data_IF_208648626698
#
_entry.id   IF_208648626698
#
_cell.length_a   1.000
_cell.length_b   1.000
_cell.length_c   1.000
_cell.angle_alpha   90.00
_cell.angle_beta   90.00
_cell.angle_gamma   90.00
#
_symmetry.space_group_name_H-M   'P 1'
#
loop_
_entity.id
_entity.type
_entity.pdbx_description
1 polymer ?
#
# COMPACT_ATOMS: atom_id res chain seq x y z
N UNK A 1 -3.10 -11.51 2.55
CA UNK A 1 -2.00 -11.57 1.27
C UNK A 1 -2.16 -12.59 0.17
N UNK A 2 -1.70 -12.64 -1.26
CA UNK A 2 -2.20 -13.46 -1.92
C UNK A 2 -1.53 -13.05 -3.35
N UNK A 3 -1.14 -14.70 -3.53
CA UNK A 3 -0.14 -14.13 -5.14
C UNK A 3 1.42 -14.50 -4.35
N UNK A 4 2.39 -13.75 -5.57
CA UNK A 4 4.03 -14.08 -4.59
C UNK A 4 4.07 -13.69 -3.55
N UNK A 5 4.50 -14.39 -2.52
CA UNK A 5 5.00 -14.06 -0.95
C UNK A 5 5.61 -12.88 -1.24
N UNK A 6 6.99 -13.38 -1.51
CA UNK A 6 8.03 -11.92 -1.99
C UNK A 6 7.35 -10.70 -2.75
N UNK A 7 6.44 -10.20 -3.83
CA UNK A 7 6.35 -9.45 -4.36
C UNK A 7 5.23 -9.07 -2.93
N UNK A 8 4.26 -9.48 -2.20
CA UNK A 8 3.06 -9.09 -1.85
C UNK A 8 4.01 -8.67 -0.08
N UNK A 9 4.87 -9.35 0.16
CA UNK A 9 5.99 -8.67 1.75
C UNK A 9 6.64 -7.52 1.36
N UNK A 10 7.65 -7.37 0.25
CA UNK A 10 8.09 -6.06 -0.50
C UNK A 10 7.08 -5.32 -0.22
N UNK A 11 6.12 -5.49 -1.08
CA UNK A 11 5.42 -3.66 -0.70
C UNK A 11 4.16 -3.61 0.04
N UNK A 12 3.89 -5.15 0.84
CA UNK A 12 3.24 -3.93 2.40
C UNK A 12 4.62 -3.33 3.03
N UNK A 13 5.47 -3.97 3.02
CA UNK A 13 6.49 -2.99 4.05
C UNK A 13 6.82 -2.22 3.38
N UNK A 14 6.80 -1.47 1.91
CA UNK A 14 6.94 -0.19 0.86
C UNK A 14 5.34 0.46 1.63
N UNK A 15 4.67 -0.13 0.91
CA UNK A 15 2.98 1.06 1.62
C UNK A 15 3.44 0.89 3.14
N UNK A 16 3.76 0.18 4.11
CA UNK A 16 3.90 0.87 5.64
C UNK A 16 5.21 1.79 5.65
N UNK A 17 6.40 1.92 4.66
CA UNK A 17 7.01 3.33 5.21
C UNK A 17 6.21 4.25 4.47
N UNK A 18 5.59 4.29 3.54
CA UNK A 18 4.48 5.43 2.62
C UNK A 18 3.86 6.17 3.79
N UNK A 19 3.04 4.90 4.06
CA UNK A 19 2.12 5.28 5.29
C UNK A 19 2.58 6.54 6.89
N UNK A 20 3.90 5.68 6.82
CA UNK A 20 4.39 6.10 8.14
C UNK A 20 5.11 7.57 7.73
N UNK A 21 5.51 8.21 6.62
CA UNK A 21 6.02 9.40 5.87
C UNK A 21 5.19 10.40 5.68
N UNK A 22 3.46 9.94 5.10
CA UNK A 22 2.31 10.28 5.42
C UNK A 22 2.27 10.95 6.78
N UNK A 23 2.02 10.54 7.73
CA UNK A 23 1.60 10.35 9.06
C UNK A 23 2.80 11.32 9.93
N UNK A 24 4.20 11.63 9.04
CA UNK A 24 5.15 12.47 9.82
C UNK A 24 5.19 13.70 9.06
N UNK A 25 5.05 13.66 7.96
CA UNK A 25 4.28 15.05 7.07
C UNK A 25 3.13 15.84 7.36
N UNK A 26 2.17 15.23 7.74
CA UNK A 26 1.09 16.27 7.75
C UNK A 26 0.60 15.75 9.36
N UNK A 27 1.46 15.27 10.13
CA UNK A 27 0.53 15.04 11.53
C UNK A 27 -0.75 14.65 11.77
N UNK A 28 -0.75 13.33 10.85
CA UNK A 28 -2.32 12.95 10.62
C UNK A 28 -2.20 11.26 10.03
N UNK A 29 -2.74 10.54 10.31
CA UNK A 29 -2.77 9.11 9.88
C UNK A 29 -3.23 9.18 8.62
N UNK A 30 -3.13 8.84 7.81
CA UNK A 30 -3.65 8.46 6.22
C UNK A 30 -4.71 7.63 6.59
N UNK A 31 -5.58 7.58 5.68
CA UNK A 31 -6.86 7.40 5.49
C UNK A 31 -6.76 5.77 4.83
N UNK A 32 -7.33 5.18 4.74
CA UNK A 32 -7.81 3.60 4.23
C UNK A 32 -7.99 4.08 2.76
N UNK A 33 -8.61 4.60 2.36
CA UNK A 33 -8.62 4.87 1.09
C UNK A 33 -7.76 5.75 0.32
N UNK A 34 -6.88 6.65 1.13
CA UNK A 34 -5.89 6.84 0.50
C UNK A 34 -4.58 6.06 0.49
N UNK A 35 -4.35 5.11 1.28
CA UNK A 35 -3.25 3.92 1.51
C UNK A 35 -3.93 2.59 0.31
N UNK A 36 -5.01 2.56 -0.02
CA UNK A 36 -5.75 1.73 -1.20
C UNK A 36 -4.61 2.55 -2.51
N UNK A 37 -5.03 3.56 -2.55
CA UNK A 37 -4.78 4.37 -3.81
C UNK A 37 -2.80 4.71 -4.39
N UNK A 38 -2.24 4.38 -3.03
CA UNK A 38 -0.91 4.66 -3.15
C UNK A 38 -0.60 2.76 -3.25
N UNK A 39 -1.00 1.77 -2.68
CA UNK A 39 -0.46 0.59 -3.35
C UNK A 39 -1.15 0.11 -4.89
N UNK A 40 -2.38 1.02 -4.86
CA UNK A 40 -2.61 0.77 -6.50
C UNK A 40 -1.79 1.04 -7.76
N UNK A 41 -1.42 2.67 -7.36
CA UNK A 41 -0.22 3.12 -8.04
C UNK A 41 0.65 2.73 -8.14
N UNK A 42 1.39 2.38 -7.12
CA UNK A 42 2.86 1.39 -6.76
C UNK A 42 2.43 0.30 -8.10
N UNK A 43 1.33 -0.56 -7.89
CA UNK A 43 1.25 -1.65 -8.54
C UNK A 43 1.07 -1.37 -9.79
N UNK A 44 0.49 -0.50 -10.46
CA UNK A 44 -0.25 -0.21 -11.64
C UNK A 44 1.48 -0.28 -12.25
N UNK A 45 2.48 0.76 -11.61
CA UNK A 45 4.09 1.10 -12.16
C UNK A 45 4.58 0.26 -12.40
N UNK A 46 4.37 -1.01 -12.18
CA UNK A 46 4.81 -2.76 -12.54
C UNK A 46 4.11 -3.23 -13.47
N UNK A 47 3.16 -2.91 -13.98
CA UNK A 47 2.39 -3.68 -14.97
C UNK A 47 3.03 -4.28 -16.13
N UNK A 48 2.98 -5.24 -15.77
CA UNK A 48 3.17 -6.47 -17.10
C UNK A 48 4.60 -7.31 -16.74
N UNK A 49 5.39 -6.43 -15.15
CA UNK A 49 6.38 -7.05 -15.30
C UNK A 49 6.41 -8.52 -14.73
N UNK A 50 5.39 -9.17 -14.53
CA UNK A 50 5.20 -10.63 -14.12
C UNK A 50 5.16 -10.28 -12.48
N UNK A 51 4.78 -8.93 -11.81
CA UNK A 51 4.51 -8.72 -10.74
C UNK A 51 3.00 -9.57 -10.01
N UNK A 52 2.96 -10.25 -9.40
CA UNK A 52 1.81 -11.07 -8.65
C UNK A 52 1.47 -11.04 -7.15
N UNK A 53 0.62 -10.11 -6.55
CA UNK A 53 -0.01 -9.79 -5.83
C UNK A 53 -1.57 -9.64 -5.80
N UNK A 54 -1.94 -10.00 -4.81
CA UNK A 54 -3.45 -9.46 -3.65
C UNK A 54 -3.69 -8.96 -2.76
N UNK A 55 -3.98 -7.87 -2.53
CA UNK A 55 -4.08 -7.47 -1.04
C UNK A 55 -4.98 -6.90 -0.46
N UNK A 56 -5.66 -6.89 0.50
CA UNK A 56 -6.87 -6.43 1.14
C UNK A 56 -6.51 -5.40 2.12
N UNK A 57 -6.53 -4.08 1.66
CA UNK A 57 -6.45 -3.04 2.74
C UNK A 57 -7.47 -2.57 3.82
N UNK A 58 -7.59 -2.83 4.51
CA UNK A 58 -8.27 -2.62 5.92
C UNK A 58 -7.86 -1.58 6.74
N UNK A 59 -8.53 -0.57 7.00
CA UNK A 59 -8.48 0.44 8.21
C UNK A 59 -9.89 0.42 8.72
N UNK A 60 -10.08 1.93 9.57
CA UNK A 60 -10.88 2.76 10.08
C UNK A 60 -10.63 3.59 9.86
N UNK A 61 -11.29 4.93 9.45
CA UNK A 61 -10.76 6.29 9.53
C UNK A 61 -11.89 6.97 9.53
N UNK A 62 -11.58 8.35 10.63
CA UNK A 62 -13.07 9.37 11.26
C UNK A 62 -13.13 10.20 10.15
N UNK A 63 -13.81 10.06 8.81
CA UNK A 63 -14.38 10.79 7.94
C UNK A 63 -14.51 12.12 7.81
#
# INVERSE_FOLDING_TARGET
MAGGAADCVYWDRVLAKQCRLHELRNKERISTAAASKIMSNMAYSYKGTGLSMGMMIAGYDAR
#
